data_IF_027822638034
#
_entry.id   IF_027822638034
#
_cell.length_a   1.000
_cell.length_b   1.000
_cell.length_c   1.000
_cell.angle_alpha   90.00
_cell.angle_beta   90.00
_cell.angle_gamma   90.00
#
_symmetry.space_group_name_H-M   'P 1'
#
loop_
_entity.id
_entity.type
_entity.pdbx_description
1 polymer ?
#
# COMPACT_ATOMS: atom_id res chain seq x y z
N UNK A 1 18.50 -10.37 -7.90
CA UNK A 1 20.38 -10.56 -7.30
C UNK A 1 21.01 -11.89 -7.52
N UNK A 2 20.12 -13.38 -7.32
CA UNK A 2 21.04 -14.60 -7.70
C UNK A 2 21.31 -14.68 -9.36
N UNK A 3 20.44 -13.90 -10.00
CA UNK A 3 20.58 -14.08 -11.88
C UNK A 3 22.03 -13.05 -11.58
N UNK A 4 22.06 -12.09 -11.50
CA UNK A 4 23.61 -11.34 -11.08
C UNK A 4 24.37 -11.94 -10.70
N UNK A 5 24.66 -12.30 -9.93
CA UNK A 5 25.58 -12.86 -9.03
C UNK A 5 26.44 -14.60 -9.68
N UNK A 6 25.24 -14.80 -10.21
CA UNK A 6 25.36 -16.54 -10.93
C UNK A 6 26.15 -15.93 -12.42
N UNK A 7 25.96 -14.99 -12.99
CA UNK A 7 26.48 -14.50 -14.27
C UNK A 7 25.71 -15.24 -15.67
N UNK A 8 24.14 -14.93 -14.83
CA UNK A 8 23.16 -15.68 -15.75
C UNK A 8 22.63 -14.35 -16.49
N UNK A 9 22.36 -13.22 -15.37
CA UNK A 9 22.40 -11.81 -16.18
C UNK A 9 23.57 -10.58 -16.58
N UNK A 10 23.50 -10.09 -17.14
CA UNK A 10 24.64 -8.66 -17.23
C UNK A 10 24.91 -8.10 -15.98
N UNK A 11 23.42 -7.34 -15.99
CA UNK A 11 23.16 -6.91 -14.56
C UNK A 11 21.83 -6.77 -14.03
N UNK A 12 21.13 -5.98 -13.49
CA UNK A 12 19.94 -5.49 -12.40
C UNK A 12 19.23 -5.17 -13.39
N UNK A 13 19.11 -4.34 -14.56
CA UNK A 13 18.31 -5.00 -15.54
C UNK A 13 17.90 -5.64 -16.50
N UNK A 14 18.78 -6.43 -16.90
CA UNK A 14 18.51 -7.66 -17.57
C UNK A 14 17.65 -8.57 -16.62
N UNK A 15 18.48 -9.00 -15.30
CA UNK A 15 18.15 -9.81 -14.31
C UNK A 15 16.10 -9.30 -14.25
N UNK A 16 15.90 -7.72 -13.94
CA UNK A 16 14.16 -7.76 -13.62
C UNK A 16 13.57 -8.18 -15.25
N UNK A 17 14.01 -7.88 -16.16
CA UNK A 17 13.42 -8.44 -17.60
C UNK A 17 13.50 -9.63 -17.80
N UNK A 18 14.06 -10.63 -17.21
CA UNK A 18 14.16 -11.86 -17.28
C UNK A 18 12.90 -12.61 -16.37
N UNK A 19 12.77 -11.64 -15.22
CA UNK A 19 11.41 -11.78 -14.60
C UNK A 19 10.47 -11.21 -14.53
N UNK A 20 10.26 -10.60 -15.88
CA UNK A 20 9.22 -9.87 -16.14
C UNK A 20 7.70 -10.20 -15.88
N UNK A 21 6.67 -9.92 -15.24
CA UNK A 21 5.45 -10.77 -15.40
C UNK A 21 4.46 -9.53 -15.99
N UNK A 22 3.28 -10.06 -16.78
CA UNK A 22 2.68 -8.70 -17.54
C UNK A 22 2.21 -7.76 -16.21
N UNK A 23 2.23 -6.83 -16.72
CA UNK A 23 1.90 -5.90 -15.90
C UNK A 23 1.25 -4.30 -16.87
N UNK A 24 0.14 -4.17 -16.45
CA UNK A 24 -0.41 -3.24 -17.63
C UNK A 24 -0.22 -1.75 -16.38
N UNK A 25 0.10 -0.34 -17.39
CA UNK A 25 0.26 0.49 -16.98
C UNK A 25 -0.85 1.20 -16.90
N UNK A 26 -1.18 2.19 -15.58
CA UNK A 26 -2.01 2.92 -15.78
C UNK A 26 -2.50 4.07 -15.37
N UNK A 27 -2.27 4.70 -16.70
CA UNK A 27 -2.70 6.19 -16.51
C UNK A 27 -3.54 7.03 -15.63
N UNK A 28 -3.30 8.33 -15.08
CA UNK A 28 -3.86 8.68 -14.48
C UNK A 28 -5.34 9.80 -15.61
N UNK A 29 -6.25 9.64 -14.94
CA UNK A 29 -7.44 10.21 -15.96
C UNK A 29 -7.45 11.78 -15.10
N UNK A 30 -7.12 12.78 -16.29
CA UNK A 30 -6.92 13.99 -15.88
C UNK A 30 -8.20 15.08 -15.24
N UNK A 31 -9.37 14.18 -15.98
CA UNK A 31 -10.54 14.57 -16.19
C UNK A 31 -11.08 14.26 -14.20
N UNK A 32 -10.65 13.38 -13.86
CA UNK A 32 -11.00 12.69 -12.59
C UNK A 32 -9.96 13.46 -11.18
N UNK A 33 -9.61 14.59 -11.78
CA UNK A 33 -8.46 14.75 -11.07
C UNK A 33 -8.95 16.08 -9.57
N UNK A 34 -9.95 16.24 -9.78
CA UNK A 34 -10.38 17.15 -8.91
C UNK A 34 -11.25 16.21 -7.74
N UNK A 35 -12.11 14.88 -8.41
CA UNK A 35 -13.17 14.29 -7.46
C UNK A 35 -12.28 13.52 -6.36
N UNK A 36 -10.87 13.43 -7.18
CA UNK A 36 -9.75 12.58 -6.11
C UNK A 36 -8.81 13.46 -5.06
N UNK A 37 -9.14 14.72 -5.51
CA UNK A 37 -8.18 15.77 -3.93
C UNK A 37 -10.00 16.27 -3.71
N UNK A 38 -10.61 16.35 -3.91
CA UNK A 38 -11.91 16.29 -2.70
C UNK A 38 -12.19 15.07 -1.99
N UNK A 39 -11.67 13.59 -2.95
CA UNK A 39 -11.75 12.92 -1.87
C UNK A 39 -10.77 12.63 -0.81
N UNK A 40 -9.51 13.10 -1.14
CA UNK A 40 -8.24 13.01 -0.17
C UNK A 40 -8.54 13.64 0.75
N UNK A 41 -9.15 14.95 0.74
CA UNK A 41 -9.13 15.66 1.78
C UNK A 41 -10.37 15.01 2.87
N UNK A 42 -11.51 14.91 2.16
CA UNK A 42 -12.25 14.27 2.97
C UNK A 42 -12.05 13.22 3.94
N UNK A 43 -11.33 12.34 2.88
CA UNK A 43 -10.21 11.14 3.78
C UNK A 43 -9.77 11.65 4.84
N UNK A 44 -8.70 12.60 4.62
CA UNK A 44 -7.96 13.20 5.17
C UNK A 44 -8.33 13.79 6.63
N UNK A 45 -9.93 14.46 6.55
CA UNK A 45 -10.60 15.27 7.97
C UNK A 45 -11.04 14.37 8.47
N UNK A 46 -11.64 13.03 8.16
CA UNK A 46 -12.26 11.40 8.84
C UNK A 46 -11.25 10.83 9.33
N UNK A 47 -10.24 11.18 9.04
CA UNK A 47 -8.85 9.90 9.91
C UNK A 47 -8.75 11.35 10.87
N UNK A 48 -8.38 12.32 11.09
CA UNK A 48 -8.04 13.10 11.79
C UNK A 48 -8.77 13.48 12.83
N UNK A 49 -10.11 13.48 12.32
CA UNK A 49 -11.29 13.70 13.16
C UNK A 49 -11.26 12.34 14.61
N UNK A 50 -11.29 10.53 13.84
CA UNK A 50 -11.34 9.42 14.43
C UNK A 50 -10.14 9.67 15.35
N UNK A 51 -8.79 10.05 14.94
CA UNK A 51 -7.36 9.52 15.73
C UNK A 51 -7.58 10.22 17.35
N UNK A 52 -8.13 10.93 17.90
CA UNK A 52 -8.26 10.71 18.98
C UNK A 52 -8.38 9.26 19.69
N UNK A 53 -9.67 8.86 18.71
CA UNK A 53 -10.27 7.48 19.70
C UNK A 53 -9.41 6.07 19.42
N UNK A 54 -8.37 6.66 18.51
CA UNK A 54 -7.58 5.25 18.38
C UNK A 54 -7.12 4.44 19.47
N UNK A 55 -6.25 5.25 20.57
CA UNK A 55 -5.95 4.64 21.47
C UNK A 55 -6.93 3.63 22.39
N UNK A 56 -8.23 4.33 22.86
CA UNK A 56 -9.42 3.70 23.43
C UNK A 56 -9.65 2.52 22.48
N UNK A 57 -9.84 2.58 20.88
CA UNK A 57 -9.84 1.72 20.59
C UNK A 57 -9.43 0.51 20.09
N UNK A 58 -7.65 0.27 20.07
CA UNK A 58 -6.98 -0.68 20.87
C UNK A 58 -7.23 -1.09 22.25
N UNK A 59 -7.03 -0.25 22.97
CA UNK A 59 -7.38 -0.84 24.07
C UNK A 59 -8.73 -1.77 24.50
N UNK A 60 -9.55 -1.26 23.67
CA UNK A 60 -10.57 -2.18 23.93
C UNK A 60 -10.76 -3.74 22.51
N UNK A 61 -9.59 -3.67 21.83
CA UNK A 61 -9.40 -4.95 20.89
C UNK A 61 -8.50 -5.75 21.53
N UNK A 62 -7.54 -5.44 22.49
CA UNK A 62 -7.20 -5.94 23.44
C UNK A 62 -7.86 -6.68 24.69
N UNK A 63 -8.93 -5.74 25.03
CA UNK A 63 -10.01 -6.64 26.06
C UNK A 63 -10.72 -7.40 25.43
N UNK A 64 -11.38 -7.34 24.42
CA UNK A 64 -12.19 -8.11 23.55
C UNK A 64 -11.68 -9.50 23.39
N UNK A 65 -10.31 -9.41 23.27
CA UNK A 65 -9.74 -10.95 22.47
C UNK A 65 -8.94 -10.98 21.47
N UNK A 66 -9.78 -9.81 20.44
CA UNK A 66 -9.92 -9.80 19.45
C UNK A 66 -8.55 -10.05 18.34
N UNK A 67 -7.14 -10.03 19.63
CA UNK A 67 -5.94 -9.91 18.69
C UNK A 67 -5.80 -11.50 18.74
N UNK A 68 -6.77 -12.82 19.76
CA UNK A 68 -6.30 -13.91 19.42
C UNK A 68 -6.36 -14.92 18.49
N UNK A 69 -8.14 -14.18 18.20
CA UNK A 69 -9.17 -14.51 17.19
C UNK A 69 -7.65 -14.50 15.42
N UNK A 70 -7.27 -13.42 15.51
CA UNK A 70 -6.39 -13.23 14.00
C UNK A 70 -5.00 -14.08 14.07
N UNK A 71 -4.25 -14.52 14.62
CA UNK A 71 -3.21 -15.67 14.81
C UNK A 71 -3.87 -16.86 14.06
#
# INVERSE_FOLDING_TARGET
LALVACGEAADLEAAAQMMVTSVSSYEPNPANREVYRKAFDVYRLSRDAIRPAWPAMRELRVLSGAEEDAK
#
